data_IF_352655171727
#
_entry.id   IF_352655171727
#
_cell.length_a   1.000
_cell.length_b   1.000
_cell.length_c   1.000
_cell.angle_alpha   90.00
_cell.angle_beta   90.00
_cell.angle_gamma   90.00
#
_symmetry.space_group_name_H-M   'P 1'
#
loop_
_entity.id
_entity.type
_entity.pdbx_description
1 polymer ?
#
# COMPACT_ATOMS: atom_id res chain seq x y z
N UNK A 1 -6.28 -13.16 11.21
CA UNK A 1 -6.27 -13.69 9.87
C UNK A 1 -5.53 -12.58 8.55
N UNK A 2 -6.24 -11.74 8.84
CA UNK A 2 -5.40 -10.69 7.80
C UNK A 2 -4.23 -10.55 7.86
N UNK A 3 -3.36 -10.55 8.57
CA UNK A 3 -1.76 -10.63 8.59
C UNK A 3 -1.05 -11.11 7.04
N UNK A 4 -1.75 -12.44 6.83
CA UNK A 4 -0.45 -13.00 5.63
C UNK A 4 -0.59 -12.42 4.52
N UNK A 5 -2.37 -12.09 4.18
CA UNK A 5 -2.83 -11.16 2.97
C UNK A 5 -2.03 -10.16 2.80
N UNK A 6 -1.86 -9.00 3.80
CA UNK A 6 -1.58 -7.83 3.71
C UNK A 6 -0.20 -7.57 3.53
N UNK A 7 1.20 -8.87 4.01
CA UNK A 7 2.40 -8.75 3.47
C UNK A 7 2.38 -8.97 1.98
N UNK A 8 1.52 -9.49 1.21
CA UNK A 8 1.46 -9.82 -0.36
C UNK A 8 1.35 -8.67 -0.96
N UNK A 9 0.71 -7.60 -0.14
CA UNK A 9 -0.13 -6.53 -1.25
C UNK A 9 1.14 -5.12 -0.99
N UNK A 10 2.48 -5.51 -1.28
CA UNK A 10 3.23 -4.79 -1.26
C UNK A 10 2.85 -3.56 -2.99
N UNK A 11 2.05 -2.74 -2.87
CA UNK A 11 1.88 -1.40 -2.50
C UNK A 11 1.39 -1.09 -1.72
N UNK A 12 0.67 -1.52 -0.62
CA UNK A 12 -0.39 -1.24 -0.29
C UNK A 12 -0.72 0.72 0.60
N UNK A 13 -0.65 1.12 -0.10
CA UNK A 13 -1.31 3.00 0.79
C UNK A 13 -2.80 2.58 1.36
N UNK A 14 -2.87 2.60 2.22
CA UNK A 14 -3.53 3.63 2.83
C UNK A 14 -2.99 3.70 4.88
N UNK A 15 -2.35 4.64 4.67
CA UNK A 15 -2.07 5.18 6.50
C UNK A 15 -3.70 4.90 7.41
N UNK A 16 -4.94 4.78 6.61
CA UNK A 16 -6.54 4.50 6.84
C UNK A 16 -7.02 2.95 6.83
N UNK A 17 -6.28 2.06 6.45
CA UNK A 17 -6.13 0.67 6.87
C UNK A 17 -5.50 -0.70 7.76
N UNK A 18 -4.25 0.05 7.91
CA UNK A 18 -3.19 -0.36 8.60
C UNK A 18 -3.56 -0.17 10.00
N UNK A 19 -3.63 -1.71 10.60
CA UNK A 19 -3.92 -1.43 12.16
C UNK A 19 -2.41 -1.42 12.62
N UNK A 20 -2.65 -0.26 13.12
CA UNK A 20 -1.34 -0.17 13.40
C UNK A 20 -0.32 -1.45 13.94
N UNK A 21 0.52 -1.90 13.52
CA UNK A 21 1.48 -3.28 14.40
C UNK A 21 1.84 -2.98 15.49
N UNK A 22 0.89 -3.65 16.49
CA UNK A 22 1.34 -3.50 18.17
C UNK A 22 2.21 -4.66 17.94
N UNK A 23 2.24 -5.51 16.72
CA UNK A 23 2.83 -6.79 16.85
C UNK A 23 4.32 -7.00 15.96
N UNK A 24 5.62 -7.58 16.16
CA UNK A 24 6.58 -7.07 15.69
C UNK A 24 6.16 -7.32 14.25
N UNK A 25 5.71 -8.31 13.90
CA UNK A 25 5.97 -8.79 12.34
C UNK A 25 5.55 -7.86 11.45
N UNK A 26 4.35 -6.63 11.58
CA UNK A 26 3.78 -5.92 11.20
C UNK A 26 4.40 -4.79 11.27
N UNK A 27 5.39 -4.59 12.26
CA UNK A 27 6.32 -3.39 12.65
C UNK A 27 7.58 -3.29 11.70
N UNK A 28 7.77 -4.93 11.20
CA UNK A 28 9.04 -5.08 10.12
C UNK A 28 8.26 -4.56 8.93
N UNK A 29 7.15 -4.48 8.59
CA UNK A 29 6.64 -4.27 7.12
C UNK A 29 6.77 -2.49 6.83
N UNK A 30 6.86 -1.89 7.76
CA UNK A 30 7.58 -0.28 7.98
C UNK A 30 8.77 -0.20 7.16
N UNK A 31 9.56 -1.10 7.17
CA UNK A 31 10.81 -0.99 6.65
C UNK A 31 10.99 -0.93 5.20
N UNK A 32 9.80 -1.50 4.44
CA UNK A 32 9.93 -1.28 3.19
C UNK A 32 8.96 -0.71 2.67
N UNK A 33 7.95 0.44 3.70
CA UNK A 33 7.31 1.79 3.23
C UNK A 33 8.02 3.30 2.59
N UNK A 34 7.90 3.51 2.19
CA UNK A 34 8.26 4.95 1.70
C UNK A 34 8.64 5.87 3.19
N UNK A 35 9.63 6.62 3.23
CA UNK A 35 10.03 7.64 4.86
C UNK A 35 8.77 8.46 4.90
N UNK A 36 8.36 9.01 3.83
CA UNK A 36 6.72 9.68 4.37
C UNK A 36 5.95 9.27 4.97
N UNK A 37 5.77 8.05 4.48
CA UNK A 37 4.71 6.84 5.24
C UNK A 37 4.80 6.32 6.50
N UNK A 38 6.33 6.29 6.49
CA UNK A 38 7.09 5.67 8.13
C UNK A 38 6.48 6.82 8.74
N UNK A 39 7.14 8.26 8.81
CA UNK A 39 7.18 9.49 9.66
C UNK A 39 5.67 9.83 9.85
N UNK A 40 4.57 9.29 8.56
CA UNK A 40 2.97 9.51 9.25
C UNK A 40 2.57 8.97 9.89
N UNK A 41 2.66 7.33 9.73
CA UNK A 41 2.35 6.42 10.78
C UNK A 41 2.81 6.92 12.25
N UNK A 42 4.02 7.14 12.07
CA UNK A 42 4.77 6.98 13.95
C UNK A 42 3.92 8.46 13.62
N UNK A 43 3.77 9.37 13.47
CA UNK A 43 3.30 11.00 13.98
C UNK A 43 1.86 10.46 14.92
N UNK A 44 0.82 9.44 14.03
CA UNK A 44 -0.56 9.40 14.46
C UNK A 44 -0.38 9.19 15.97
N UNK A 45 -1.58 10.03 16.81
CA UNK A 45 -1.82 9.67 17.99
C UNK A 45 -2.86 8.73 18.25
N UNK A 46 -2.85 8.02 19.05
CA UNK A 46 -3.99 7.43 19.46
C UNK A 46 -5.70 7.21 19.01
N UNK A 47 -5.46 8.89 19.22
CA UNK A 47 -6.95 9.08 18.97
C UNK A 47 -7.27 9.53 17.26
N UNK A 48 -6.25 9.52 16.80
CA UNK A 48 -6.28 9.96 15.32
C UNK A 48 -6.49 8.48 14.59
N UNK A 49 -5.64 7.73 15.29
CA UNK A 49 -6.07 6.54 14.60
C UNK A 49 -7.07 5.50 14.88
N UNK A 50 -7.87 5.70 16.05
CA UNK A 50 -9.36 5.72 16.22
C UNK A 50 -10.05 6.08 15.46
N UNK A 51 -9.95 7.29 14.92
CA UNK A 51 -10.61 8.34 14.08
C UNK A 51 -10.35 7.60 12.40
N UNK A 52 -9.41 7.27 11.99
CA UNK A 52 -8.90 6.61 11.24
C UNK A 52 -10.03 5.21 10.59
N UNK A 53 -9.90 4.59 11.72
CA UNK A 53 -10.79 3.32 11.89
C UNK A 53 -12.39 3.77 11.66
N UNK A 54 -12.92 4.52 12.57
CA UNK A 54 -14.26 4.82 12.35
C UNK A 54 -14.39 5.63 10.97
N UNK A 55 -14.00 6.32 10.05
CA UNK A 55 -13.89 6.34 8.99
C UNK A 55 -13.62 5.91 8.13
N UNK A 56 -12.67 4.67 8.06
CA UNK A 56 -12.90 3.42 7.13
C UNK A 56 -14.05 3.08 6.50
N UNK A 57 -14.72 2.14 7.36
CA UNK A 57 -16.11 1.87 7.00
C UNK A 57 -17.03 2.49 6.25
N UNK A 58 -17.08 4.17 6.49
CA UNK A 58 -17.52 5.06 5.14
C UNK A 58 -16.95 5.34 4.04
N UNK A 59 -15.90 4.89 3.77
CA UNK A 59 -15.16 5.12 2.51
C UNK A 59 -15.30 3.96 2.31
N UNK A 60 -15.55 2.84 2.67
CA UNK A 60 -15.50 1.57 1.90
C UNK A 60 -17.01 1.37 1.33
N UNK A 61 -18.20 1.50 2.06
CA UNK A 61 -19.35 1.90 1.99
C UNK A 61 -19.68 2.63 0.71
N UNK A 62 -18.83 3.98 0.81
CA UNK A 62 -19.00 4.72 -0.66
C UNK A 62 -18.57 4.66 -1.93
N UNK A 63 -17.15 3.77 -1.82
CA UNK A 63 -16.64 3.63 -2.72
C UNK A 63 -17.15 2.15 -3.43
N UNK A 64 -18.01 1.21 -2.35
CA UNK A 64 -18.61 0.33 -3.19
C UNK A 64 -20.06 0.89 -3.44
N UNK A 65 -20.31 1.57 -3.03
CA UNK A 65 -22.06 2.69 -3.95
C UNK A 65 -21.75 2.64 -5.06
N UNK A 66 -20.65 3.00 -5.78
CA UNK A 66 -19.75 3.36 -7.73
C UNK A 66 -20.37 4.84 -6.78
N UNK A 67 -19.94 5.51 -5.89
CA UNK A 67 -20.13 6.91 -5.71
C UNK A 67 -18.96 7.54 -5.64
N UNK A 68 -18.66 8.33 -6.85
CA UNK A 68 -17.21 8.89 -7.56
C UNK A 68 -16.58 9.59 -6.08
N UNK A 69 -16.00 8.52 -5.18
CA UNK A 69 -15.46 8.92 -4.08
C UNK A 69 -13.87 9.17 -4.70
N UNK A 70 -14.00 10.81 -5.17
CA UNK A 70 -12.18 11.60 -5.36
C UNK A 70 -11.42 11.37 -4.19
N UNK A 71 -9.99 11.41 -4.13
CA UNK A 71 -9.08 11.16 -2.72
C UNK A 71 -9.63 12.57 -2.38
N UNK A 72 -9.54 13.57 -2.87
CA UNK A 72 -10.32 14.81 -2.28
C UNK A 72 -11.41 14.69 -1.14
N UNK A 73 -12.87 13.78 -2.23
CA UNK A 73 -13.50 13.70 -1.04
C UNK A 73 -13.66 12.43 0.10
N UNK A 74 -12.46 11.66 0.15
CA UNK A 74 -12.33 10.94 1.27
C UNK A 74 -11.12 11.84 2.56
N UNK A 75 -10.32 12.58 1.76
CA UNK A 75 -9.97 13.18 2.52
C UNK A 75 -10.64 14.88 3.33
N UNK A 76 -11.42 14.96 2.78
CA UNK A 76 -12.55 16.02 3.03
C UNK A 76 -13.39 15.30 4.44
N UNK A 77 -13.56 14.33 4.68
CA UNK A 77 -14.12 13.36 5.45
C UNK A 77 -13.58 13.09 6.46
N UNK A 78 -11.96 12.88 6.40
CA UNK A 78 -10.79 12.74 7.04
C UNK A 78 -11.29 14.36 8.47
N UNK A 79 -11.25 15.41 6.76
CA UNK A 79 -11.33 16.97 7.79
C UNK A 79 -12.33 17.18 8.85
N UNK A 80 -13.68 16.99 8.60
CA UNK A 80 -14.77 16.70 9.26
C UNK A 80 -14.68 16.48 10.50
N UNK A 81 -13.87 15.19 11.23
CA UNK A 81 -13.51 14.53 12.10
C UNK A 81 -12.48 15.38 12.81
N UNK A 82 -11.13 15.28 12.28
CA UNK A 82 -9.86 15.69 12.47
C UNK A 82 -8.85 16.62 11.34
N UNK A 83 -8.84 17.89 11.44
CA UNK A 83 -8.19 19.08 10.87
C UNK A 83 -6.67 18.45 11.15
N UNK A 84 -5.94 18.37 12.29
CA UNK A 84 -4.72 17.78 12.56
C UNK A 84 -4.17 16.31 11.65
N UNK A 85 -5.62 15.70 11.63
CA UNK A 85 -5.09 14.11 10.98
C UNK A 85 -5.21 14.21 9.74
N UNK A 86 -6.63 15.50 8.57
CA UNK A 86 -6.49 16.26 7.59
C UNK A 86 -4.87 16.14 6.91
N UNK A 87 -4.33 17.52 7.81
CA UNK A 87 -3.17 18.24 7.49
C UNK A 87 -1.97 17.00 7.39
N UNK A 88 -1.68 16.16 8.02
CA UNK A 88 -0.74 15.15 8.30
C UNK A 88 -0.96 14.48 7.25
N UNK A 89 -2.72 13.97 6.41
CA UNK A 89 -2.45 12.97 5.39
C UNK A 89 -1.66 13.86 3.88
N UNK A 90 -2.19 14.97 3.77
CA UNK A 90 -1.81 15.75 3.02
C UNK A 90 -0.44 16.09 2.86
N UNK A 91 0.18 16.52 3.77
CA UNK A 91 1.98 16.87 4.46
C UNK A 91 2.81 15.48 3.60
N UNK A 92 2.00 14.33 3.94
CA UNK A 92 2.44 13.08 3.23
C UNK A 92 2.18 12.94 2.28
N UNK A 93 1.24 13.11 1.72
CA UNK A 93 0.90 12.79 -0.53
C UNK A 93 1.54 13.58 -1.00
N UNK A 94 1.12 15.09 -0.29
CA UNK A 94 2.51 16.27 -1.35
C UNK A 94 3.68 15.35 -1.34
N UNK A 95 4.81 15.36 -0.47
CA UNK A 95 6.30 14.57 -0.33
C UNK A 95 6.16 13.16 -1.43
N UNK A 96 5.30 12.73 -1.23
CA UNK A 96 4.96 11.48 -2.50
C UNK A 96 4.73 11.77 -3.34
N UNK A 97 3.79 12.76 -3.55
CA UNK A 97 3.60 13.21 -5.40
C UNK A 97 4.90 13.95 -5.49
N UNK A 98 5.72 15.10 -5.27
CA UNK A 98 6.77 15.58 -5.41
C UNK A 98 7.69 14.55 -5.94
N UNK A 99 8.03 13.49 -4.76
CA UNK A 99 9.08 11.96 -5.36
C UNK A 99 8.66 11.81 -6.82
N UNK A 100 7.22 11.35 -6.95
CA UNK A 100 7.02 10.38 -8.50
C UNK A 100 6.64 11.68 -9.37
N UNK A 101 6.43 13.04 -9.22
CA UNK A 101 6.94 13.77 -10.44
C UNK A 101 8.05 13.91 -11.08
N UNK A 102 8.90 13.26 -10.22
CA UNK A 102 10.24 13.73 -10.26
C UNK A 102 11.15 12.75 -11.53
N UNK A 103 10.27 11.42 -11.55
CA UNK A 103 10.30 10.19 -12.30
C UNK A 103 10.04 10.66 -13.97
N UNK A 104 10.47 10.09 -14.73
CA UNK A 104 10.14 9.95 -16.25
C UNK A 104 8.91 9.08 -16.45
N UNK A 105 8.51 9.43 -17.75
CA UNK A 105 7.17 8.84 -18.09
C UNK A 105 6.87 7.28 -17.73
N UNK A 106 7.37 6.59 -18.20
CA UNK A 106 7.48 4.98 -18.19
C UNK A 106 7.25 4.94 -16.43
N UNK A 107 8.44 4.91 -15.39
CA UNK A 107 8.41 4.60 -14.05
C UNK A 107 7.44 5.78 -13.57
N UNK A 108 6.87 6.68 -14.28
CA UNK A 108 6.26 7.37 -12.87
C UNK A 108 4.72 6.57 -13.17
N UNK A 109 4.23 6.60 -14.56
CA UNK A 109 2.88 5.89 -14.76
C UNK A 109 2.90 4.28 -14.08
N UNK A 110 3.90 3.73 -14.19
CA UNK A 110 3.43 2.38 -13.48
C UNK A 110 3.42 2.49 -11.97
N UNK A 111 4.33 3.22 -11.32
CA UNK A 111 4.30 4.03 -9.53
C UNK A 111 3.15 4.58 -9.50
N UNK A 112 2.01 5.46 -10.27
CA UNK A 112 0.92 6.17 -10.30
C UNK A 112 0.12 5.04 -10.31
N UNK A 113 -0.31 3.96 -11.35
CA UNK A 113 -0.90 2.80 -11.53
C UNK A 113 -0.74 1.55 -10.28
N UNK A 114 0.18 1.54 -9.96
CA UNK A 114 0.58 1.14 -8.19
C UNK A 114 -0.14 1.38 -7.61
N UNK A 115 -0.04 3.13 -6.90
CA UNK A 115 -0.39 3.70 -6.00
C UNK A 115 -2.17 3.65 -6.21
N UNK A 116 -2.66 3.39 -7.59
CA UNK A 116 -4.01 3.66 -7.69
C UNK A 116 -5.06 2.15 -7.22
N UNK A 117 -4.17 0.92 -7.40
CA UNK A 117 -4.16 0.29 -7.33
C UNK A 117 -4.64 -0.55 -6.19
N UNK A 118 -3.44 -0.39 -5.39
CA UNK A 118 -3.73 -0.64 -4.21
C UNK A 118 -4.61 0.48 -3.11
N UNK A 119 -4.48 2.04 -3.61
CA UNK A 119 -5.59 2.89 -2.50
C UNK A 119 -7.31 1.74 -2.69
N UNK A 120 -7.36 1.75 -3.65
CA UNK A 120 -8.55 1.05 -4.25
C UNK A 120 -8.52 -0.65 -3.36
N UNK A 121 -7.81 -0.90 -3.12
CA UNK A 121 -7.87 -2.64 -2.78
C UNK A 121 -7.57 -2.23 -1.30
N UNK A 122 -7.11 -1.22 -0.64
CA UNK A 122 -6.94 -1.15 1.15
C UNK A 122 -8.61 -1.11 1.67
N UNK A 123 -9.67 -0.96 1.04
CA UNK A 123 -10.81 -1.35 1.65
C UNK A 123 -11.57 -2.76 0.82
N UNK A 124 -10.96 -3.60 -0.12
CA UNK A 124 -11.23 -5.09 -0.31
C UNK A 124 -11.37 -5.61 0.86
N UNK A 125 -11.99 -6.71 1.44
CA UNK A 125 -12.14 -7.98 2.19
C UNK A 125 -11.77 -9.20 1.37
N UNK A 126 -12.21 -9.40 0.12
CA UNK A 126 -11.98 -10.13 -0.59
C UNK A 126 -10.44 -9.98 -0.38
N UNK A 127 -9.68 -11.55 0.64
CA UNK A 127 -8.38 -11.91 0.08
C UNK A 127 -7.76 -12.26 -1.14
N UNK A 128 -8.78 -12.88 -1.98
CA UNK A 128 -7.93 -13.59 -2.97
C UNK A 128 -8.17 -12.78 -4.19
N UNK A 129 -9.06 -11.74 -4.44
CA UNK A 129 -8.83 -10.52 -5.18
C UNK A 129 -7.62 -9.75 -4.35
N UNK A 130 -7.46 -9.36 -3.42
CA UNK A 130 -5.83 -8.71 -2.94
C UNK A 130 -4.60 -9.40 -3.13
N UNK A 131 -4.74 -10.76 -3.44
CA UNK A 131 -3.65 -12.12 -3.82
C UNK A 131 -3.21 -11.63 -5.39
N UNK A 132 -4.63 -11.62 -6.09
CA UNK A 132 -4.85 -11.56 -7.41
C UNK A 132 -4.29 -10.50 -8.11
N UNK A 133 -4.57 -9.11 -7.94
CA UNK A 133 -4.11 -7.55 -8.01
C UNK A 133 -2.57 -7.86 -7.59
N UNK A 134 -2.00 -8.20 -6.55
CA UNK A 134 -0.92 -7.78 -5.82
C UNK A 134 0.30 -8.61 -7.20
N UNK A 135 -0.33 -9.87 -7.56
CA UNK A 135 0.52 -10.62 -8.02
C UNK A 135 0.30 -10.36 -9.77
N UNK A 136 -0.85 -9.20 -10.46
CA UNK A 136 -0.58 -8.82 -10.99
C UNK A 136 0.37 -7.60 -11.28
N UNK A 137 0.44 -6.71 -10.28
CA UNK A 137 1.71 -6.01 -10.30
C UNK A 137 2.86 -6.33 -10.17
N UNK A 138 2.99 -6.72 -9.47
CA UNK A 138 4.89 -7.72 -9.39
C UNK A 138 4.81 -8.56 -10.79
N UNK A 139 3.88 -8.54 -11.52
CA UNK A 139 4.16 -9.16 -12.88
C UNK A 139 4.45 -7.81 -13.98
N UNK A 140 3.87 -7.01 -13.75
CA UNK A 140 4.12 -5.50 -14.45
C UNK A 140 5.07 -5.32 -13.84
N UNK A 141 5.55 -5.41 -13.04
CA UNK A 141 6.67 -4.63 -12.35
C UNK A 141 7.91 -5.12 -13.21
N UNK A 142 8.23 -7.02 -13.33
CA UNK A 142 8.69 -7.43 -13.93
C UNK A 142 8.86 -7.30 -15.31
N UNK A 143 8.09 -6.80 -16.39
CA UNK A 143 8.28 -6.30 -17.42
C UNK A 143 9.03 -4.55 -17.57
N UNK A 144 8.60 -4.07 -16.48
CA UNK A 144 9.79 -2.33 -16.94
C UNK A 144 11.51 -3.05 -16.75
N UNK A 145 11.50 -2.17 -17.99
CA UNK A 145 13.02 -1.84 -18.16
C UNK A 145 14.15 -2.23 -17.13
N UNK A 146 15.33 -2.39 -17.46
CA UNK A 146 16.58 -1.97 -16.14
C UNK A 146 16.53 -0.84 -15.95
N UNK A 147 16.60 0.04 -16.74
CA UNK A 147 16.74 2.01 -16.78
C UNK A 147 15.25 2.11 -15.31
N UNK A 148 14.23 1.61 -16.15
CA UNK A 148 13.27 2.08 -15.36
C UNK A 148 13.34 1.33 -13.72
N UNK A 149 13.49 0.31 -13.29
CA UNK A 149 13.79 -0.40 -12.16
C UNK A 149 14.65 0.55 -11.62
N UNK A 150 15.63 1.30 -12.37
CA UNK A 150 16.67 1.65 -11.10
C UNK A 150 16.26 3.04 -10.94
N UNK A 151 15.50 3.81 -11.46
CA UNK A 151 14.71 4.91 -11.83
C UNK A 151 13.80 4.75 -10.53
N UNK A 152 12.89 4.26 -10.46
CA UNK A 152 12.12 3.83 -9.57
C UNK A 152 12.97 3.61 -8.14
N UNK A 153 13.77 2.61 -8.29
CA UNK A 153 14.61 2.17 -6.88
C UNK A 153 15.01 3.34 -6.03
N UNK A 154 15.47 4.43 -7.00
CA UNK A 154 16.94 5.59 -6.75
C UNK A 154 15.78 6.69 -5.88
N UNK A 155 14.61 6.69 -6.65
CA UNK A 155 13.01 7.63 -5.97
C UNK A 155 12.61 6.61 -4.83
N UNK A 156 12.43 5.53 -4.85
CA UNK A 156 11.72 4.54 -3.89
C UNK A 156 12.66 3.68 -3.08
N UNK A 157 13.88 3.93 -2.55
CA UNK A 157 14.76 2.99 -1.86
C UNK A 157 14.23 1.65 -1.21
N UNK A 158 13.11 1.91 -0.44
CA UNK A 158 12.68 1.06 0.48
C UNK A 158 11.27 0.01 -0.34
N UNK A 159 11.57 0.63 -1.68
CA UNK A 159 11.06 -0.59 -2.60
C UNK A 159 12.27 -1.94 -3.14
N UNK A 160 13.41 -1.04 -3.72
CA UNK A 160 14.56 -1.93 -4.06
C UNK A 160 14.85 -2.96 -2.54
N UNK A 161 14.79 -2.37 -1.45
CA UNK A 161 14.65 -3.34 -0.24
C UNK A 161 14.34 -4.60 0.17
N UNK A 162 12.54 -3.96 -0.32
CA UNK A 162 11.55 -5.15 -0.68
C UNK A 162 12.19 -6.53 -1.44
N UNK A 163 12.41 -5.63 -2.66
CA UNK A 163 13.11 -7.24 -3.45
C UNK A 163 14.20 -7.56 -3.73
N UNK A 164 14.79 -7.14 -2.36
CA UNK A 164 16.13 -7.60 -2.12
C UNK A 164 16.36 -8.13 -1.36
N UNK A 165 14.96 -8.48 -0.08
CA UNK A 165 15.18 -9.56 0.58
C UNK A 165 15.06 -10.68 0.50
N UNK A 166 15.89 -11.51 1.03
CA UNK A 166 15.80 -12.71 0.90
C UNK A 166 14.57 -13.46 1.01
N UNK A 167 13.90 -13.23 2.20
CA UNK A 167 12.82 -14.12 2.13
C UNK A 167 11.45 -13.98 1.45
N UNK A 168 11.77 -12.12 0.89
CA UNK A 168 10.66 -12.21 -0.81
C UNK A 168 11.18 -12.44 -1.56
N UNK A 169 12.38 -12.79 -1.62
CA UNK A 169 12.52 -13.31 -3.01
C UNK A 169 12.30 -14.41 -2.94
N UNK A 170 12.78 -15.33 -2.46
CA UNK A 170 12.28 -17.07 -1.84
C UNK A 170 11.27 -17.13 -2.03
N UNK A 171 9.94 -15.99 -1.59
CA UNK A 171 8.43 -16.41 -1.97
C UNK A 171 8.28 -16.21 -2.93
N UNK A 172 8.42 -14.87 -3.82
CA UNK A 172 8.33 -14.59 -5.39
C UNK A 172 8.51 -15.52 -6.31
N UNK A 173 9.74 -16.42 -6.17
CA UNK A 173 9.88 -17.37 -6.71
C UNK A 173 8.90 -18.59 -6.73
N UNK A 174 8.58 -19.05 -5.38
CA UNK A 174 8.19 -20.22 -5.56
C UNK A 174 6.40 -19.67 -5.50
N UNK A 175 6.21 -18.17 -6.10
CA UNK A 175 4.68 -18.17 -6.33
C UNK A 175 4.93 -17.43 -8.04
N UNK A 176 5.67 -17.33 -8.09
CA UNK A 176 5.54 -17.01 -10.00
C UNK A 176 5.11 -18.26 -10.72
N UNK A 177 3.64 -17.17 -11.70
CA UNK A 177 3.26 -17.98 -12.27
C UNK A 177 1.99 -18.75 -11.56
N UNK A 178 1.93 -18.86 -10.18
CA UNK A 178 0.82 -19.38 -9.47
C UNK A 178 -0.79 -18.74 -9.46
N UNK A 179 -1.83 -19.45 -9.51
CA UNK A 179 -3.01 -18.50 -9.34
C UNK A 179 -3.05 -18.05 -7.89
N UNK A 180 -4.44 -17.32 -8.09
CA UNK A 180 -4.43 -16.27 -6.85
C UNK A 180 -4.49 -17.43 -5.24
N UNK A 181 -5.86 -18.18 -5.37
CA UNK A 181 -6.23 -19.24 -4.73
C UNK A 181 -5.15 -20.21 -3.99
N UNK A 182 -3.89 -20.43 -5.06
CA UNK A 182 -3.14 -21.44 -4.52
C UNK A 182 -2.00 -20.35 -3.57
N UNK A 183 -1.79 -19.18 -4.08
CA UNK A 183 -0.74 -18.20 -3.47
C UNK A 183 -1.46 -17.87 -2.01
N UNK A 184 -2.76 -17.30 -1.79
CA UNK A 184 -3.47 -17.48 -0.78
C UNK A 184 -3.49 -18.41 0.18
N UNK A 185 -3.25 -19.99 -0.07
CA UNK A 185 -3.64 -20.84 0.45
C UNK A 185 -1.95 -21.16 1.49
N UNK A 186 -0.85 -20.73 0.17
CA UNK A 186 0.42 -21.15 0.91
C UNK A 186 0.90 -19.71 1.82
N UNK A 187 0.23 -18.86 1.95
CA UNK A 187 0.37 -17.50 2.57
C UNK A 187 -0.25 -17.94 3.83
N UNK A 188 -1.48 -18.82 4.13
CA UNK A 188 -2.20 -18.97 5.22
C UNK A 188 -1.48 -20.03 6.06
N UNK A 189 -0.21 -21.05 4.97
CA UNK A 189 0.36 -22.07 5.95
C UNK A 189 1.60 -21.65 6.74
N UNK A 190 2.04 -20.13 6.28
CA UNK A 190 3.26 -19.87 7.25
C UNK A 190 2.80 -19.37 8.34
N UNK A 191 1.72 -19.32 8.87
CA UNK A 191 1.72 -19.37 10.53
C UNK A 191 1.51 -20.53 11.35
#
# INVERSE_FOLDING_TARGET
MHKAVAALAFFCFSASSLPIPNDADAQKFLEYLPDEVVSFVKSLTPEELKTLEEIRPKIAERLKANKYLTEEDSLLLVKERSSSLYDKIRAMYEKLMERLNKLSTGPKEFVTYAMKTINKFSYENDEEKIVAKTLELLEEGEHLSGDSKKEIFQAFPSVQKFFEDRKIKKFLERTRGKQAPVVLKMLRSLK
#
